data_IF_978730218638
#
_entry.id   IF_978730218638
#
_cell.length_a   1.000
_cell.length_b   1.000
_cell.length_c   1.000
_cell.angle_alpha   90.00
_cell.angle_beta   90.00
_cell.angle_gamma   90.00
#
_symmetry.space_group_name_H-M   'P 1'
#
loop_
_entity.id
_entity.type
_entity.pdbx_description
1 polymer ?
#
# COMPACT_ATOMS: atom_id res chain seq x y z
N UNK A 1 8.62 10.63 -12.63
CA UNK A 1 7.46 9.81 -13.36
C UNK A 1 7.05 9.94 -11.87
N UNK A 2 5.75 9.97 -11.73
CA UNK A 2 4.97 9.80 -10.57
C UNK A 2 4.05 9.08 -10.88
N UNK A 3 4.40 7.37 -10.42
CA UNK A 3 3.26 6.09 -10.57
C UNK A 3 2.03 7.04 -9.92
N UNK A 4 0.79 6.38 -10.24
CA UNK A 4 -0.44 6.81 -9.69
C UNK A 4 -0.80 5.44 -8.92
N UNK A 5 -1.32 5.19 -7.60
CA UNK A 5 -1.46 3.83 -6.56
C UNK A 5 -3.16 4.10 -7.34
N UNK A 6 -3.75 2.96 -7.53
CA UNK A 6 -4.76 2.93 -7.61
C UNK A 6 -5.54 1.77 -6.84
N UNK A 7 -6.20 2.53 -6.11
CA UNK A 7 -6.89 1.76 -4.86
C UNK A 7 -8.91 1.09 -5.50
N UNK A 8 -9.03 -0.02 -6.21
CA UNK A 8 -10.15 -0.43 -6.62
C UNK A 8 -11.04 -0.92 -5.34
N UNK A 9 -12.26 -0.11 -5.62
CA UNK A 9 -13.26 -0.99 -4.57
C UNK A 9 -14.35 -1.77 -5.00
N UNK A 10 -14.75 -2.54 -4.81
CA UNK A 10 -15.89 -3.77 -5.35
C UNK A 10 -16.56 -3.99 -4.10
N UNK A 11 -18.15 -4.06 -5.14
CA UNK A 11 -19.07 -4.90 -3.55
C UNK A 11 -20.08 -3.94 -3.35
N UNK A 12 -20.72 -4.00 -2.30
CA UNK A 12 -21.82 -3.43 -1.43
C UNK A 12 -21.49 -2.37 -0.93
N UNK A 13 -20.30 -2.64 0.13
CA UNK A 13 -20.22 -2.32 1.47
C UNK A 13 -19.68 -0.86 1.88
N UNK A 14 -20.89 0.26 0.91
CA UNK A 14 -20.57 1.13 0.73
C UNK A 14 -19.97 2.11 2.39
N UNK A 15 -20.46 2.13 3.37
CA UNK A 15 -20.21 2.28 4.38
C UNK A 15 -18.65 1.80 4.99
N UNK A 16 -18.13 0.79 5.07
CA UNK A 16 -16.60 0.42 4.47
C UNK A 16 -15.73 1.47 3.72
N UNK A 17 -16.22 1.30 2.35
CA UNK A 17 -15.31 2.37 1.75
C UNK A 17 -15.35 3.64 2.00
N UNK A 18 -16.42 4.31 2.61
CA UNK A 18 -16.67 5.88 2.67
C UNK A 18 -15.87 6.17 3.94
N UNK A 19 -15.68 5.21 4.70
CA UNK A 19 -15.06 5.10 6.34
C UNK A 19 -13.43 5.15 5.83
N UNK A 20 -12.91 4.04 4.82
CA UNK A 20 -11.58 3.72 4.23
C UNK A 20 -11.09 5.29 3.65
N UNK A 21 -11.94 5.68 3.10
CA UNK A 21 -11.73 6.78 1.89
C UNK A 21 -10.93 7.74 3.20
N UNK A 22 -11.82 7.90 3.93
CA UNK A 22 -11.58 9.45 4.89
C UNK A 22 -10.17 8.66 5.82
N UNK A 23 -10.16 7.49 5.98
CA UNK A 23 -9.03 7.23 6.96
C UNK A 23 -7.88 7.55 6.21
N UNK A 24 -8.26 6.74 4.49
CA UNK A 24 -6.66 6.79 4.17
C UNK A 24 -5.91 8.46 3.42
N UNK A 25 -6.88 9.10 3.52
CA UNK A 25 -7.10 11.00 3.34
C UNK A 25 -5.95 11.31 4.76
N UNK A 26 -6.55 10.80 6.14
CA UNK A 26 -5.79 11.53 6.88
C UNK A 26 -4.66 10.91 7.13
N UNK A 27 -4.51 9.19 6.83
CA UNK A 27 -2.87 8.50 6.90
C UNK A 27 -2.01 9.03 5.83
N UNK A 28 -2.70 9.69 4.24
CA UNK A 28 -1.73 10.32 3.44
C UNK A 28 -1.20 12.06 4.41
N UNK A 29 -1.87 12.43 5.04
CA UNK A 29 -1.59 13.62 5.59
C UNK A 29 -0.86 12.98 6.81
N UNK A 30 -0.77 12.32 7.58
CA UNK A 30 0.12 11.53 8.48
C UNK A 30 1.79 11.62 7.94
N UNK A 31 1.46 10.57 6.56
CA UNK A 31 2.38 10.28 6.20
C UNK A 31 3.06 11.28 5.24
N UNK A 32 3.02 12.77 5.25
CA UNK A 32 3.16 13.89 4.48
C UNK A 32 2.82 13.09 3.04
N UNK A 33 2.34 12.24 2.39
CA UNK A 33 2.20 11.80 0.99
C UNK A 33 0.87 13.02 0.59
N UNK A 34 1.61 12.58 -1.15
CA UNK A 34 0.73 14.23 -2.13
C UNK A 34 -0.70 12.80 -1.91
N UNK A 35 -1.87 14.04 -1.92
CA UNK A 35 -2.93 13.13 -2.02
C UNK A 35 -3.42 12.67 -3.84
N UNK A 36 -2.97 13.27 -4.53
CA UNK A 36 -3.26 12.75 -6.02
C UNK A 36 -2.41 11.83 -6.33
N UNK A 37 -1.45 10.96 -5.69
CA UNK A 37 -0.62 9.70 -5.73
C UNK A 37 -1.84 8.92 -5.80
N UNK A 38 -3.34 8.19 -4.92
CA UNK A 38 -3.98 7.78 -4.89
C UNK A 38 -5.08 8.02 -5.99
N UNK A 39 -5.58 7.20 -6.44
CA UNK A 39 -6.53 7.00 -7.88
C UNK A 39 -7.45 5.86 -7.37
N UNK A 40 -8.78 6.60 -6.88
CA UNK A 40 -10.00 5.25 -6.61
C UNK A 40 -10.77 5.22 -7.38
N UNK A 41 -10.75 3.39 -7.93
CA UNK A 41 -11.56 3.40 -9.33
C UNK A 41 -12.57 2.57 -8.30
N UNK A 42 -13.83 2.92 -8.68
CA UNK A 42 -14.87 1.95 -8.49
C UNK A 42 -15.63 1.26 -9.79
N UNK A 43 -16.53 0.50 -9.46
CA UNK A 43 -17.32 -0.55 -10.80
C UNK A 43 -17.72 0.36 -11.87
N UNK A 44 -18.10 1.86 -11.39
CA UNK A 44 -18.57 3.02 -12.61
C UNK A 44 -17.78 3.34 -12.97
N UNK A 45 -16.58 3.77 -12.81
CA UNK A 45 -15.47 4.49 -13.67
C UNK A 45 -14.21 3.18 -13.78
N UNK A 46 -14.75 2.26 -13.73
CA UNK A 46 -13.64 1.42 -13.98
C UNK A 46 -12.47 1.23 -15.21
N UNK A 47 -13.09 2.23 -16.29
CA UNK A 47 -12.31 2.04 -17.76
C UNK A 47 -11.20 3.62 -17.27
N UNK A 48 -11.22 3.99 -16.32
CA UNK A 48 -10.10 4.20 -16.13
C UNK A 48 -8.88 3.66 -15.02
N UNK A 49 -9.10 2.60 -15.06
CA UNK A 49 -7.91 1.91 -14.28
C UNK A 49 -6.76 1.53 -15.60
N UNK A 50 -5.63 1.48 -15.29
CA UNK A 50 -4.60 1.19 -16.03
C UNK A 50 -3.81 0.36 -15.65
N UNK A 51 -3.54 -0.70 -16.14
CA UNK A 51 -2.60 -1.91 -16.00
C UNK A 51 -1.59 -1.11 -15.81
N UNK A 52 -0.77 -0.08 -16.52
CA UNK A 52 0.89 0.19 -15.89
C UNK A 52 0.99 0.76 -15.09
N UNK A 53 0.23 0.85 -13.85
CA UNK A 53 0.84 1.56 -12.77
C UNK A 53 -0.09 0.57 -11.04
N UNK A 54 0.45 0.62 -10.49
CA UNK A 54 0.13 -0.25 -9.24
C UNK A 54 -1.44 -0.25 -8.82
N UNK A 55 -1.54 -1.57 -8.49
CA UNK A 55 -3.30 -1.70 -8.29
C UNK A 55 -3.38 -2.28 -6.91
N UNK A 56 -4.75 -2.05 -5.90
CA UNK A 56 -5.09 -3.09 -5.13
C UNK A 56 -6.24 -3.06 -5.34
N UNK A 57 -7.28 -4.20 -4.86
CA UNK A 57 -8.32 -4.34 -5.22
C UNK A 57 -8.81 -5.10 -3.16
N UNK A 58 -10.00 -3.97 -3.19
CA UNK A 58 -11.05 -4.48 -2.53
C UNK A 58 -12.18 -4.78 -2.51
N UNK A 59 -12.73 -5.80 -2.38
CA UNK A 59 -14.01 -7.03 -2.03
C UNK A 59 -14.61 -6.65 -1.02
N UNK A 60 -15.90 -5.99 -0.97
CA UNK A 60 -16.84 -5.74 0.34
C UNK A 60 -17.82 -5.86 -0.67
N UNK A 61 -18.60 -7.53 -0.21
CA UNK A 61 -20.13 -8.08 -0.85
C UNK A 61 -20.12 -9.01 -0.67
N UNK A 62 -21.62 -9.84 -0.79
CA UNK A 62 -22.06 -10.85 -0.98
C UNK A 62 -22.02 -12.05 -2.40
N UNK A 63 -21.85 -12.77 -1.94
CA UNK A 63 -21.67 -13.66 -3.35
C UNK A 63 -23.45 -13.79 -3.88
N UNK A 64 -24.12 -13.47 -3.39
CA UNK A 64 -25.70 -13.80 -3.90
C UNK A 64 -25.94 -12.57 -4.80
N UNK A 65 -25.23 -11.38 -4.04
CA UNK A 65 -25.48 -9.71 -5.33
C UNK A 65 -24.19 -9.40 -5.78
N UNK A 66 -23.18 -10.53 -6.25
CA UNK A 66 -22.41 -10.57 -7.57
C UNK A 66 -23.15 -10.47 -9.18
N UNK A 67 -22.84 -9.33 -9.19
CA UNK A 67 -23.26 -8.88 -10.88
C UNK A 67 -21.88 -9.36 -12.05
N UNK A 68 -22.52 -9.32 -12.70
CA UNK A 68 -21.52 -9.89 -13.74
C UNK A 68 -20.09 -9.16 -14.22
N UNK A 69 -20.80 -7.98 -14.47
CA UNK A 69 -19.56 -6.89 -14.35
C UNK A 69 -18.45 -6.88 -13.57
N UNK A 70 -18.49 -7.19 -12.04
CA UNK A 70 -18.01 -6.74 -10.74
C UNK A 70 -17.39 -8.26 -10.86
N UNK A 71 -17.79 -9.32 -11.34
CA UNK A 71 -17.34 -10.72 -11.37
C UNK A 71 -15.77 -10.49 -12.74
N UNK A 72 -16.23 -10.34 -13.50
CA UNK A 72 -15.47 -9.70 -14.41
C UNK A 72 -14.39 -8.85 -14.07
N UNK A 73 -14.52 -7.73 -13.43
CA UNK A 73 -13.50 -7.00 -13.14
C UNK A 73 -12.46 -7.50 -12.06
N UNK A 74 -13.08 -8.54 -11.39
CA UNK A 74 -12.78 -9.13 -10.16
C UNK A 74 -11.45 -10.28 -10.94
N UNK A 75 -12.14 -10.95 -11.57
CA UNK A 75 -11.24 -12.18 -12.73
C UNK A 75 -10.06 -11.19 -13.59
N UNK A 76 -10.33 -9.91 -14.31
CA UNK A 76 -9.50 -9.77 -14.67
C UNK A 76 -7.90 -8.94 -13.87
N UNK A 77 -8.50 -8.30 -12.53
CA UNK A 77 -7.52 -8.02 -12.11
C UNK A 77 -6.88 -8.98 -11.12
N UNK A 78 -7.45 -10.47 -11.05
CA UNK A 78 -6.42 -11.69 -10.61
C UNK A 78 -5.61 -11.75 -11.93
N UNK A 79 -5.86 -11.67 -13.02
CA UNK A 79 -4.97 -11.60 -14.17
C UNK A 79 -3.81 -10.76 -14.66
N UNK A 80 -4.12 -9.37 -14.01
CA UNK A 80 -2.91 -8.34 -14.39
C UNK A 80 -2.12 -8.37 -13.24
N UNK A 81 -2.07 -9.76 -11.82
CA UNK A 81 -1.34 -9.90 -10.86
C UNK A 81 -1.75 -9.17 -9.66
N UNK A 82 -2.76 -8.21 -9.76
CA UNK A 82 -2.83 -6.99 -8.76
C UNK A 82 -3.81 -8.16 -7.53
N UNK A 83 -2.88 -7.57 -6.33
CA UNK A 83 -3.44 -7.81 -4.92
C UNK A 83 -5.22 -7.38 -4.67
N UNK A 84 -5.68 -8.86 -4.48
CA UNK A 84 -7.10 -8.76 -3.68
C UNK A 84 -7.28 -8.86 -2.63
N UNK A 85 -7.62 -8.04 -1.57
CA UNK A 85 -7.95 -8.46 -0.43
C UNK A 85 -9.65 -8.28 -0.04
N UNK A 86 -10.25 -9.67 0.06
CA UNK A 86 -11.49 -9.57 0.09
C UNK A 86 -12.05 -9.21 1.69
N UNK A 87 -12.80 -8.30 2.06
CA UNK A 87 -13.20 -8.16 3.13
C UNK A 87 -14.90 -8.87 3.65
N UNK A 88 -15.13 -9.31 4.73
CA UNK A 88 -16.06 -10.35 4.93
C UNK A 88 -16.49 -9.68 6.71
N UNK A 89 -17.90 -10.09 6.61
CA UNK A 89 -18.11 -9.49 8.45
C UNK A 89 -18.62 -10.62 9.07
N UNK A 90 -18.79 -12.05 8.42
CA UNK A 90 -18.86 -13.01 9.00
C UNK A 90 -18.20 -14.76 9.13
N UNK A 91 -18.58 -15.29 8.26
CA UNK A 91 -17.85 -15.87 7.34
C UNK A 91 -17.67 -15.67 5.69
N UNK A 92 -16.00 -16.05 5.94
CA UNK A 92 -15.58 -16.24 4.24
C UNK A 92 -16.19 -17.42 3.06
N UNK A 93 -16.50 -18.22 3.66
CA UNK A 93 -16.94 -19.18 2.51
C UNK A 93 -18.55 -19.02 2.05
N UNK A 94 -19.35 -18.17 3.28
CA UNK A 94 -20.64 -17.82 3.06
C UNK A 94 -20.74 -16.61 2.32
N UNK A 95 -19.84 -15.31 2.28
CA UNK A 95 -20.43 -14.31 1.77
C UNK A 95 -19.33 -14.18 0.63
N UNK A 96 -17.62 -14.66 0.25
CA UNK A 96 -17.24 -14.46 -0.81
C UNK A 96 -17.82 -15.60 -1.75
N UNK A 97 -17.18 -14.91 -2.99
CA UNK A 97 -17.85 -15.49 -4.54
C UNK A 97 -16.46 -16.60 -4.50
N UNK A 98 -16.66 -17.61 -5.37
CA UNK A 98 -15.75 -18.84 -5.44
C UNK A 98 -14.75 -18.13 -6.25
N UNK A 99 -14.56 -17.27 -7.16
CA UNK A 99 -13.47 -16.81 -7.98
C UNK A 99 -12.30 -16.44 -6.57
N UNK A 100 -12.99 -15.96 -5.67
CA UNK A 100 -11.82 -15.47 -4.52
C UNK A 100 -11.57 -16.38 -3.37
N UNK A 101 -11.82 -17.76 -3.57
CA UNK A 101 -11.85 -18.57 -2.22
C UNK A 101 -10.41 -18.35 -2.69
N UNK A 102 -8.91 -18.86 -2.93
CA UNK A 102 -8.13 -19.32 -3.07
C UNK A 102 -6.82 -17.50 -2.16
N UNK A 103 -7.76 -16.72 -2.11
CA UNK A 103 -7.21 -15.43 -1.86
C UNK A 103 -7.56 -15.39 0.10
N UNK A 104 -6.41 -14.90 0.92
CA UNK A 104 -6.55 -14.12 2.03
C UNK A 104 -7.44 -13.65 2.23
N UNK A 105 -8.64 -13.65 2.70
CA UNK A 105 -9.46 -12.40 3.56
C UNK A 105 -9.67 -11.87 4.75
N UNK A 106 -10.14 -10.48 4.73
CA UNK A 106 -9.98 -9.90 6.38
C UNK A 106 -11.73 -10.07 7.00
N UNK A 107 -11.59 -10.56 8.27
CA UNK A 107 -12.91 -10.45 8.99
C UNK A 107 -12.86 -8.77 9.31
N UNK A 108 -13.79 -7.96 8.84
CA UNK A 108 -14.48 -6.79 9.39
C UNK A 108 -14.91 -6.48 10.81
N UNK A 109 -14.01 -6.60 11.67
CA UNK A 109 -14.19 -6.20 12.73
C UNK A 109 -13.87 -4.51 13.29
N UNK A 110 -15.11 -3.93 12.75
CA UNK A 110 -14.82 -2.68 12.64
C UNK A 110 -13.50 -1.74 12.37
N UNK A 111 -12.70 -2.39 12.10
CA UNK A 111 -11.00 -1.89 12.58
C UNK A 111 -11.26 -1.32 10.89
N UNK A 112 -11.05 0.03 10.37
CA UNK A 112 -10.65 0.34 9.30
C UNK A 112 -9.35 0.74 9.15
N UNK A 113 -8.74 0.90 10.17
CA UNK A 113 -6.93 1.57 10.16
C UNK A 113 -6.46 0.25 9.91
N UNK A 114 -6.64 -1.20 10.04
CA UNK A 114 -6.22 -2.32 9.83
C UNK A 114 -6.28 -2.26 8.23
N UNK A 115 -7.46 -2.16 7.85
CA UNK A 115 -7.68 -2.15 6.09
C UNK A 115 -6.85 -1.41 5.72
N UNK A 116 -6.70 0.11 6.38
CA UNK A 116 -6.23 1.23 5.53
C UNK A 116 -4.33 0.42 5.55
N UNK A 117 -4.21 0.19 6.85
CA UNK A 117 -2.58 -0.14 6.56
C UNK A 117 -2.45 -1.25 5.66
N UNK A 118 -2.92 -2.29 5.47
CA UNK A 118 -2.93 -3.39 4.75
C UNK A 118 -2.57 -2.67 2.94
N UNK A 119 -3.36 -1.80 2.57
CA UNK A 119 -3.76 -1.02 1.21
C UNK A 119 -2.17 0.08 1.42
N UNK A 120 -1.51 0.58 2.14
CA UNK A 120 -0.74 1.21 2.23
C UNK A 120 0.52 0.49 2.06
N UNK A 121 0.79 -0.71 3.19
CA UNK A 121 1.62 -2.09 2.64
C UNK A 121 1.91 -2.29 1.43
N UNK A 122 0.73 -2.47 0.54
CA UNK A 122 0.44 -3.24 -0.71
C UNK A 122 1.04 -2.13 -1.59
N UNK A 123 1.02 -1.33 -1.22
CA UNK A 123 1.71 0.37 -2.00
C UNK A 123 2.77 0.34 -1.48
N UNK A 124 4.03 -0.15 -0.96
CA UNK A 124 4.83 -0.01 -0.03
C UNK A 124 5.14 1.56 0.64
N UNK A 125 3.84 2.24 1.02
CA UNK A 125 3.87 3.61 1.34
C UNK A 125 3.82 3.65 2.71
N UNK A 126 4.19 2.79 3.99
CA UNK A 126 4.31 2.92 4.96
C UNK A 126 6.19 3.15 5.07
N UNK A 127 6.11 4.03 6.02
CA UNK A 127 7.64 4.41 6.73
C UNK A 127 8.71 3.43 6.80
N UNK A 128 8.37 1.97 6.89
CA UNK A 128 9.14 0.75 7.55
C UNK A 128 9.54 0.46 6.28
N UNK A 129 8.36 0.69 4.88
CA UNK A 129 9.17 0.26 3.37
C UNK A 129 9.37 0.87 2.41
N UNK A 130 9.97 2.39 3.14
CA UNK A 130 10.67 3.24 2.62
C UNK A 130 11.54 3.43 2.88
N UNK A 131 12.35 2.64 3.09
CA UNK A 131 14.12 2.73 3.49
C UNK A 131 15.39 2.58 2.25
N UNK A 132 15.75 3.67 2.71
CA UNK A 132 16.89 4.40 1.66
C UNK A 132 17.97 4.30 2.55
N UNK A 133 19.30 3.68 1.43
CA UNK A 133 20.66 3.84 2.03
C UNK A 133 21.10 4.55 1.36
N UNK A 134 22.18 5.54 1.61
CA UNK A 134 22.75 6.47 1.18
C UNK A 134 24.38 6.18 1.32
N UNK A 135 25.04 5.94 0.54
CA UNK A 135 25.94 5.70 0.64
C UNK A 135 27.20 6.56 -0.20
N UNK A 136 28.31 7.18 -0.30
CA UNK A 136 28.94 8.71 -0.49
C UNK A 136 30.22 8.52 -0.32
N UNK A 137 31.01 8.86 -1.05
CA UNK A 137 32.58 9.59 -0.38
C UNK A 137 32.93 10.17 -0.03
N UNK A 138 33.27 10.16 1.35
CA UNK A 138 32.91 10.74 2.62
C UNK A 138 33.90 12.15 2.22
N UNK A 139 35.27 12.24 1.83
CA UNK A 139 36.10 13.34 0.89
C UNK A 139 35.31 14.44 0.35
N UNK A 140 34.47 14.00 -0.28
CA UNK A 140 34.04 14.80 -1.80
C UNK A 140 32.53 14.95 -1.22
N UNK A 141 31.83 14.40 -0.84
CA UNK A 141 30.11 14.23 -0.95
C UNK A 141 29.39 13.89 0.49
N UNK A 142 29.97 14.64 1.46
CA UNK A 142 29.19 14.39 2.73
C UNK A 142 28.15 15.83 3.16
N UNK A 143 28.80 17.02 2.66
CA UNK A 143 27.42 17.97 2.58
C UNK A 143 26.11 17.70 2.05
N UNK A 144 26.47 17.18 0.96
CA UNK A 144 25.50 16.61 0.19
C UNK A 144 24.15 15.20 0.27
N UNK A 145 25.27 14.38 1.33
CA UNK A 145 24.96 13.26 1.89
C UNK A 145 23.83 13.81 2.61
N UNK A 146 24.62 14.55 3.99
CA UNK A 146 23.55 15.01 4.98
C UNK A 146 22.54 15.99 4.06
N UNK A 147 22.41 16.79 3.81
CA UNK A 147 21.03 17.41 3.07
C UNK A 147 20.43 16.16 2.40
N UNK A 148 20.91 15.15 1.70
CA UNK A 148 19.78 14.57 1.14
C UNK A 148 18.57 13.58 2.49
N UNK A 149 19.79 13.22 3.20
CA UNK A 149 19.54 12.47 4.49
C UNK A 149 18.31 13.43 5.19
N UNK A 150 18.42 14.65 5.38
CA UNK A 150 17.77 15.67 5.86
C UNK A 150 16.46 15.77 5.13
N UNK A 151 16.37 15.68 3.92
CA UNK A 151 15.34 16.01 3.13
C UNK A 151 14.61 14.43 3.11
N UNK A 152 14.92 13.89 3.08
CA UNK A 152 14.46 12.13 2.40
C UNK A 152 14.27 11.44 4.35
N UNK A 153 14.20 12.41 5.42
CA UNK A 153 13.99 11.97 7.01
C UNK A 153 12.23 12.76 6.89
N UNK A 154 12.25 14.31 6.42
CA UNK A 154 11.63 15.11 6.45
C UNK A 154 10.36 14.62 5.55
N UNK A 155 10.52 13.59 4.27
CA UNK A 155 9.44 13.08 3.64
C UNK A 155 9.32 11.96 4.08
N UNK A 156 9.25 11.23 5.10
CA UNK A 156 8.91 10.28 5.99
C UNK A 156 9.88 9.04 5.27
N UNK A 157 10.86 9.20 5.19
CA UNK A 157 11.64 7.60 4.39
C UNK A 157 12.47 7.43 5.92
N UNK A 158 12.56 6.15 5.78
CA UNK A 158 13.78 5.56 6.56
C UNK A 158 14.60 5.42 5.99
N UNK A 159 15.59 6.61 6.60
CA UNK A 159 17.06 7.01 6.03
C UNK A 159 18.18 6.51 6.79
N UNK A 160 19.04 5.44 5.98
CA UNK A 160 20.47 5.00 6.68
C UNK A 160 21.52 5.36 6.12
N UNK A 161 22.30 6.53 7.03
CA UNK A 161 23.20 7.24 5.98
C UNK A 161 24.54 6.99 6.84
N UNK A 162 25.62 6.12 6.15
CA UNK A 162 27.17 5.04 6.22
C UNK A 162 27.74 5.55 7.69
N UNK A 163 27.71 7.22 7.90
CA UNK A 163 28.17 7.79 8.57
C UNK A 163 27.95 7.57 10.12
N UNK A 164 26.53 7.96 10.03
CA UNK A 164 26.11 8.43 11.71
C UNK A 164 25.25 7.36 12.18
N UNK A 165 24.92 6.09 11.46
CA UNK A 165 24.17 4.70 11.83
C UNK A 165 24.94 3.84 12.37
N UNK A 166 26.30 3.76 11.81
CA UNK A 166 26.93 2.54 12.44
C UNK A 166 28.21 2.72 13.22
N UNK A 167 27.60 2.19 14.86
CA UNK A 167 28.20 1.64 16.37
C UNK A 167 30.11 2.14 15.86
N UNK A 168 30.94 2.74 17.04
CA UNK A 168 31.85 2.48 16.55
C UNK A 168 32.42 0.89 16.76
N UNK A 169 33.20 0.44 16.08
CA UNK A 169 33.57 -1.30 16.22
C UNK A 169 32.55 -2.30 16.03
N UNK A 170 31.46 -1.82 15.20
CA UNK A 170 30.47 -2.64 14.79
C UNK A 170 31.05 -3.22 13.47
N UNK A 171 31.07 -4.31 12.88
CA UNK A 171 31.49 -4.96 11.10
C UNK A 171 30.27 -4.25 10.38
N UNK A 172 30.70 -3.31 9.98
CA UNK A 172 29.67 -2.37 8.80
C UNK A 172 28.63 -2.94 7.73
N UNK A 173 29.16 -4.50 7.27
CA UNK A 173 28.35 -5.18 6.76
C UNK A 173 27.35 -6.18 7.77
N UNK A 174 27.59 -6.39 8.54
CA UNK A 174 26.63 -6.78 9.36
C UNK A 174 25.60 -5.87 10.29
N UNK A 175 25.91 -4.38 10.07
CA UNK A 175 24.89 -3.77 10.39
C UNK A 175 23.94 -3.19 9.25
N UNK A 176 24.66 -3.43 8.30
CA UNK A 176 23.97 -2.98 6.94
C UNK A 176 22.91 -4.03 6.45
N UNK A 177 23.33 -5.61 6.94
CA UNK A 177 22.06 -6.27 6.42
C UNK A 177 21.34 -6.52 7.25
N UNK A 178 21.41 -6.23 8.71
CA UNK A 178 20.34 -6.18 10.04
C UNK A 178 19.62 -5.13 9.74
N UNK A 179 19.98 -3.77 8.69
CA UNK A 179 18.99 -2.98 8.80
C UNK A 179 18.10 -3.00 7.47
N UNK A 180 18.87 -3.61 6.34
CA UNK A 180 17.77 -4.09 5.46
C UNK A 180 17.00 -5.73 5.31
N UNK A 181 16.99 -5.82 6.34
CA UNK A 181 15.96 -7.12 6.31
C UNK A 181 14.70 -6.55 7.16
#
# INVERSE_FOLDING_TARGET
MKYKYQLILLGENMGLFNRLKIDLINKFDELKLIQDLLKIITKDNIEEYSGAEPAYVIYSGHKDNLDAKTLQILENQKLDGNVILPVFLNDFTDEMPETLSNQNGLIFEENISKICNLVLEGFELLRNERKIFISYKRNESSNIAIQLYEILEQNNFDVFLDTHSVDKGVKFQEELWHRMT
#
